data_IF_921708750065
#
_entry.id   IF_921708750065
#
_cell.length_a   1.000
_cell.length_b   1.000
_cell.length_c   1.000
_cell.angle_alpha   90.00
_cell.angle_beta   90.00
_cell.angle_gamma   90.00
#
_symmetry.space_group_name_H-M   'P 1'
#
loop_
_entity.id
_entity.type
_entity.pdbx_description
1 polymer ?
#
# COMPACT_ATOMS: atom_id res chain seq x y z
N UNK A 1 23.31 31.96 13.12
CA UNK A 1 21.86 31.85 11.51
C UNK A 1 22.21 30.53 10.90
N UNK A 2 20.68 29.69 11.18
CA UNK A 2 20.84 28.65 10.23
C UNK A 2 20.56 29.71 8.58
N UNK A 3 21.08 28.83 7.22
CA UNK A 3 21.10 29.07 6.20
C UNK A 3 19.48 28.62 5.81
N UNK A 4 18.59 29.75 5.20
CA UNK A 4 17.04 29.96 4.88
C UNK A 4 17.83 28.92 3.01
N UNK A 5 16.85 28.06 2.80
CA UNK A 5 17.18 27.72 0.96
C UNK A 5 16.69 28.79 -0.12
N UNK A 6 17.44 28.70 -1.00
CA UNK A 6 17.98 29.62 -1.22
C UNK A 6 16.35 29.40 -2.76
N UNK A 7 15.66 30.96 -3.09
CA UNK A 7 14.45 30.98 -3.51
C UNK A 7 14.58 30.08 -5.17
N UNK A 8 15.56 29.90 -5.33
CA UNK A 8 15.46 29.25 -6.92
C UNK A 8 15.43 27.64 -6.66
N UNK A 9 15.39 27.38 -5.69
CA UNK A 9 15.28 26.19 -4.88
C UNK A 9 13.87 25.15 -5.07
N UNK A 10 12.91 26.37 -4.90
CA UNK A 10 11.43 26.41 -4.95
C UNK A 10 10.99 25.91 -6.01
N UNK A 11 11.62 24.53 -6.32
CA UNK A 11 10.02 24.44 -7.82
C UNK A 11 8.94 24.03 -6.91
N UNK A 12 8.38 23.38 -8.19
CA UNK A 12 7.24 22.55 -7.57
C UNK A 12 7.45 21.53 -7.29
N UNK A 13 8.58 20.67 -7.74
CA UNK A 13 8.30 19.80 -7.15
C UNK A 13 9.63 19.50 -5.75
N UNK A 14 9.74 20.52 -5.47
CA UNK A 14 10.21 20.70 -4.10
C UNK A 14 9.45 21.11 -3.10
N UNK A 15 8.09 21.64 -3.32
CA UNK A 15 6.50 21.66 -2.62
C UNK A 15 5.85 20.86 -1.77
N UNK A 16 6.14 21.05 -0.72
CA UNK A 16 5.29 19.93 -0.01
C UNK A 16 3.66 19.92 -0.27
N UNK A 17 3.28 20.78 -0.84
CA UNK A 17 2.28 21.86 -1.04
C UNK A 17 1.49 20.71 -2.08
N UNK A 18 2.73 20.99 -3.28
CA UNK A 18 2.39 19.76 -4.42
C UNK A 18 1.69 18.12 -4.30
N UNK A 19 2.90 17.70 -3.38
CA UNK A 19 2.61 16.45 -2.69
C UNK A 19 0.82 16.05 -2.18
N UNK A 20 0.57 17.33 -1.27
CA UNK A 20 -0.45 17.06 -0.70
C UNK A 20 -1.69 16.73 -1.86
N UNK A 21 -1.23 18.24 -2.37
CA UNK A 21 -2.48 18.21 -3.64
C UNK A 21 -2.56 16.77 -4.05
N UNK A 22 -1.51 16.06 -4.95
CA UNK A 22 -1.39 15.12 -5.49
C UNK A 22 -1.92 13.91 -4.63
N UNK A 23 -1.45 13.51 -3.49
CA UNK A 23 -1.97 12.64 -2.43
C UNK A 23 -3.66 13.06 -1.79
N UNK A 24 -4.38 13.98 -1.99
CA UNK A 24 -5.68 13.86 -1.71
C UNK A 24 -6.27 13.94 -2.84
N UNK A 25 -5.72 14.32 -4.19
CA UNK A 25 -6.81 13.77 -5.25
C UNK A 25 -6.29 12.35 -5.39
N UNK A 26 -5.25 11.66 -4.92
CA UNK A 26 -5.41 10.25 -5.14
C UNK A 26 -5.98 9.72 -4.21
N UNK A 27 -6.04 10.13 -2.82
CA UNK A 27 -7.37 9.43 -1.88
C UNK A 27 -9.01 9.58 -2.80
N UNK A 28 -9.49 10.86 -3.14
CA UNK A 28 -10.81 11.02 -3.36
C UNK A 28 -11.15 10.13 -4.57
N UNK A 29 -10.06 9.77 -5.33
CA UNK A 29 -9.97 8.66 -6.84
C UNK A 29 -9.91 7.56 -6.36
N UNK A 30 -9.15 6.94 -5.57
CA UNK A 30 -9.16 5.84 -5.29
C UNK A 30 -9.98 5.08 -4.15
N UNK A 31 -10.31 5.97 -3.10
CA UNK A 31 -11.60 5.65 -1.81
C UNK A 31 -12.53 4.73 -3.26
N UNK A 32 -13.23 5.49 -3.76
CA UNK A 32 -14.21 4.70 -4.84
C UNK A 32 -13.76 3.15 -5.49
N UNK A 33 -12.81 3.42 -5.68
CA UNK A 33 -11.86 1.98 -6.58
C UNK A 33 -11.60 0.74 -5.47
N UNK A 34 -11.49 1.33 -4.64
CA UNK A 34 -11.29 0.45 -3.10
C UNK A 34 -12.28 -0.28 -2.74
N UNK A 35 -13.53 0.81 -2.68
CA UNK A 35 -14.95 0.22 -2.34
C UNK A 35 -15.40 -1.12 -3.43
N UNK A 36 -15.18 -0.67 -4.56
CA UNK A 36 -15.60 -1.57 -5.64
C UNK A 36 -14.56 -2.66 -5.20
N UNK A 37 -13.88 -3.02 -5.35
CA UNK A 37 -12.33 -4.07 -4.81
C UNK A 37 -13.14 -4.94 -3.79
N UNK A 38 -13.27 -4.17 -2.60
CA UNK A 38 -14.22 -4.80 -1.14
C UNK A 38 -15.58 -5.39 -2.18
N UNK A 39 -15.85 -5.13 -2.75
CA UNK A 39 -17.05 -5.68 -3.03
C UNK A 39 -17.34 -6.58 -3.87
N UNK A 40 -16.12 -6.58 -4.99
CA UNK A 40 -16.00 -7.58 -5.58
C UNK A 40 -15.42 -8.99 -4.99
N UNK A 41 -14.33 -8.88 -3.94
CA UNK A 41 -14.18 -9.58 -2.73
C UNK A 41 -15.20 -10.52 -2.09
N UNK A 42 -16.29 -9.37 -1.74
CA UNK A 42 -17.06 -10.33 -0.75
C UNK A 42 -18.50 -10.71 -1.33
N UNK A 43 -18.51 -10.30 -2.48
CA UNK A 43 -20.23 -10.62 -3.48
C UNK A 43 -19.29 -11.37 -4.28
N UNK A 44 -18.61 -11.37 -4.95
CA UNK A 44 -18.36 -12.06 -5.97
C UNK A 44 -17.08 -12.90 -6.65
N UNK A 45 -16.22 -12.74 -5.41
CA UNK A 45 -15.67 -14.44 -5.52
C UNK A 45 -16.49 -15.82 -5.48
N UNK A 46 -16.23 -16.42 -6.78
CA UNK A 46 -16.88 -17.79 -6.70
C UNK A 46 -16.42 -18.71 -5.62
N UNK A 47 -17.14 -19.70 -5.93
CA UNK A 47 -17.16 -20.88 -4.97
C UNK A 47 -15.40 -21.97 -5.05
N UNK A 48 -15.16 -22.03 -6.07
CA UNK A 48 -14.10 -22.57 -6.68
C UNK A 48 -12.76 -21.54 -5.75
N UNK A 49 -12.70 -20.34 -5.41
CA UNK A 49 -11.67 -19.28 -4.87
C UNK A 49 -12.71 -19.02 -3.51
N UNK A 50 -13.21 -19.63 -2.54
CA UNK A 50 -14.12 -19.22 -1.70
C UNK A 50 -12.69 -19.72 -0.37
N UNK A 51 -11.72 -20.65 -0.51
CA UNK A 51 -10.45 -20.96 0.70
C UNK A 51 -9.80 -19.41 0.76
N UNK A 52 -9.56 -18.62 -0.17
CA UNK A 52 -8.32 -17.26 -0.56
C UNK A 52 -9.26 -16.22 -0.03
N UNK A 53 -10.90 -15.96 -0.23
CA UNK A 53 -12.09 -14.65 0.11
C UNK A 53 -11.24 -13.89 1.30
N UNK A 54 -11.17 -14.65 2.28
CA UNK A 54 -10.95 -13.97 3.97
C UNK A 54 -9.20 -13.37 3.60
N UNK A 55 -8.15 -13.80 3.39
CA UNK A 55 -7.23 -13.67 3.31
C UNK A 55 -6.78 -13.04 2.32
N UNK A 56 -7.65 -12.89 1.30
CA UNK A 56 -7.67 -11.77 0.06
C UNK A 56 -8.16 -10.52 0.77
N UNK A 57 -9.18 -10.38 1.42
CA UNK A 57 -10.01 -9.40 1.97
C UNK A 57 -9.11 -8.84 3.41
N UNK A 58 -8.37 -9.42 3.82
CA UNK A 58 -7.28 -8.86 5.20
C UNK A 58 -6.29 -8.49 4.67
N UNK A 59 -5.57 -9.05 2.75
CA UNK A 59 -4.56 -7.97 2.47
C UNK A 59 -5.48 -6.87 1.85
N UNK A 60 -6.43 -7.06 1.51
CA UNK A 60 -6.94 -5.83 0.85
C UNK A 60 -7.15 -4.49 2.10
N UNK A 61 -8.06 -5.36 3.11
CA UNK A 61 -7.61 -3.88 4.47
C UNK A 61 -6.58 -3.19 4.43
N UNK A 62 -5.72 -4.16 4.71
CA UNK A 62 -4.20 -3.54 4.92
C UNK A 62 -3.45 -2.67 4.46
N UNK A 63 -4.01 -2.87 2.87
CA UNK A 63 -3.80 -2.03 1.33
C UNK A 63 -4.24 -1.20 1.39
N UNK A 64 -5.53 -0.61 1.85
CA UNK A 64 -6.71 0.19 1.50
C UNK A 64 -6.03 1.09 3.15
N UNK A 65 -5.82 0.30 3.58
CA UNK A 65 -5.42 1.42 5.31
C UNK A 65 -4.08 1.70 5.05
N UNK A 66 -3.03 1.61 4.48
CA UNK A 66 -1.76 2.11 4.17
C UNK A 66 -2.21 3.45 3.21
N UNK A 67 -2.88 2.59 2.45
CA UNK A 67 -3.00 3.82 1.16
C UNK A 67 -3.76 4.88 1.90
N UNK A 68 -4.84 5.36 2.81
CA UNK A 68 -5.22 5.99 3.56
C UNK A 68 -4.17 7.30 4.01
N UNK A 69 -3.36 6.13 4.80
CA UNK A 69 -2.24 6.70 5.88
C UNK A 69 -1.67 8.08 4.92
N UNK A 70 -1.43 7.52 3.70
CA UNK A 70 -0.09 7.92 2.85
C UNK A 70 -0.59 8.84 1.89
N UNK A 71 -2.37 8.93 1.89
CA UNK A 71 -2.91 9.78 0.95
C UNK A 71 -3.57 10.73 1.60
N UNK A 72 -4.07 10.46 2.95
CA UNK A 72 -5.09 11.08 3.51
C UNK A 72 -5.16 11.77 4.95
N UNK A 73 -4.62 10.64 5.46
CA UNK A 73 -4.44 10.79 7.15
C UNK A 73 -3.61 11.43 7.79
N UNK A 74 -2.26 10.80 7.31
CA UNK A 74 -0.66 10.77 7.70
C UNK A 74 0.29 10.95 6.64
N UNK A 75 0.33 11.85 6.13
CA UNK A 75 1.08 12.04 4.70
C UNK A 75 2.61 12.03 4.75
N UNK A 76 3.77 11.51 4.91
CA UNK A 76 5.18 11.84 5.48
C UNK A 76 5.98 12.15 4.51
N UNK A 77 6.81 13.32 4.91
CA UNK A 77 7.73 13.96 4.27
C UNK A 77 8.79 14.10 4.62
N UNK A 78 9.94 13.46 4.27
CA UNK A 78 10.98 12.66 4.59
C UNK A 78 12.10 13.74 4.60
N UNK A 79 12.69 14.12 5.48
CA UNK A 79 13.88 15.12 5.60
C UNK A 79 15.47 14.47 5.44
N UNK A 80 15.92 13.88 4.25
CA UNK A 80 16.88 13.13 4.23
C UNK A 80 17.99 14.08 4.37
N UNK A 81 19.76 13.66 4.67
CA UNK A 81 20.04 12.30 5.13
C UNK A 81 19.21 12.17 6.75
N UNK A 82 18.80 12.92 7.13
CA UNK A 82 18.60 12.93 8.72
C UNK A 82 17.14 12.17 8.55
N UNK A 83 17.37 11.17 10.01
CA UNK A 83 16.07 9.81 9.80
C UNK A 83 15.27 10.67 10.49
N UNK A 84 14.33 11.81 9.72
CA UNK A 84 13.72 12.88 10.37
C UNK A 84 12.58 12.87 9.41
N UNK A 85 11.50 13.51 9.36
CA UNK A 85 10.44 14.09 8.83
C UNK A 85 9.42 15.10 9.27
N UNK A 86 8.52 15.22 8.57
CA UNK A 86 7.36 15.63 9.53
C UNK A 86 6.21 15.07 8.97
N UNK A 87 4.63 15.02 9.29
CA UNK A 87 3.83 14.51 8.66
C UNK A 87 2.44 15.37 9.01
N UNK A 88 2.17 14.85 7.82
CA UNK A 88 0.29 16.26 7.31
C UNK A 88 -0.30 15.35 6.71
N UNK A 89 -1.92 15.89 7.07
CA UNK A 89 -2.94 15.07 7.00
C UNK A 89 -4.18 14.91 8.25
N UNK A 90 -4.95 14.25 8.05
CA UNK A 90 -6.15 14.50 8.90
C UNK A 90 -5.78 14.26 10.17
N UNK A 91 -5.10 13.30 10.55
CA UNK A 91 -4.69 13.32 11.80
C UNK A 91 -3.45 14.58 12.30
N UNK A 92 -2.70 15.15 11.59
CA UNK A 92 -2.66 16.32 12.37
C UNK A 92 -3.20 17.51 12.74
N UNK A 93 -4.13 17.91 11.24
CA UNK A 93 -5.02 18.72 11.46
C UNK A 93 -6.12 18.24 13.31
N UNK A 94 -5.80 17.41 13.25
CA UNK A 94 -6.63 17.00 14.93
C UNK A 94 -5.72 16.94 15.84
N UNK A 95 -4.42 17.33 15.53
CA UNK A 95 -3.62 17.70 17.04
C UNK A 95 -2.83 16.36 17.29
N UNK A 96 -3.39 15.36 16.45
CA UNK A 96 -2.23 14.14 16.80
C UNK A 96 -0.58 14.18 16.89
N UNK A 97 -0.49 13.55 17.96
CA UNK A 97 1.42 13.46 17.94
C UNK A 97 1.86 12.63 17.09
N UNK A 98 2.99 13.30 16.01
CA UNK A 98 3.27 12.75 14.89
C UNK A 98 4.47 11.79 15.07
N UNK A 99 4.54 11.26 16.33
CA UNK A 99 5.06 10.30 17.00
C UNK A 99 3.99 8.62 16.55
N UNK A 100 3.09 9.32 17.12
CA UNK A 100 1.82 8.18 17.04
C UNK A 100 1.14 8.35 16.13
N UNK A 101 1.20 9.21 14.97
CA UNK A 101 0.87 9.04 13.70
C UNK A 101 2.15 7.62 12.68
N UNK A 102 3.25 8.32 13.36
CA UNK A 102 4.32 7.41 12.25
C UNK A 102 4.34 6.13 12.63
N UNK A 103 3.99 5.81 13.88
CA UNK A 103 3.75 4.33 14.45
C UNK A 103 2.82 3.89 13.99
N UNK A 104 1.26 4.38 13.71
CA UNK A 104 0.02 4.36 12.71
C UNK A 104 0.37 3.47 11.54
N UNK A 105 0.98 4.65 10.97
CA UNK A 105 1.61 4.26 9.38
C UNK A 105 2.70 3.10 9.24
N UNK A 106 3.55 2.87 9.83
CA UNK A 106 4.44 1.48 9.99
C UNK A 106 3.98 0.35 10.36
N UNK A 107 3.38 0.31 11.05
CA UNK A 107 2.57 -0.85 11.72
C UNK A 107 1.39 -1.16 10.71
N UNK A 108 0.78 -0.46 9.90
CA UNK A 108 -0.17 -0.66 9.00
C UNK A 108 0.62 -1.05 7.68
N UNK A 109 1.84 -0.66 7.60
CA UNK A 109 2.39 -1.31 6.40
C UNK A 109 3.11 -2.77 6.64
N UNK A 110 3.44 -2.76 8.29
CA UNK A 110 4.41 -4.11 8.85
C UNK A 110 3.17 -5.18 8.06
N UNK A 111 1.82 -4.99 8.20
CA UNK A 111 0.63 -5.62 8.60
C UNK A 111 0.31 -5.94 7.40
N UNK A 112 0.50 -5.22 6.05
CA UNK A 112 0.34 -5.45 4.66
C UNK A 112 1.27 -6.73 3.99
N UNK A 113 2.65 -6.41 4.51
CA UNK A 113 3.83 -7.36 4.31
C UNK A 113 3.18 -8.68 5.19
N UNK A 114 2.83 -9.10 6.16
CA UNK A 114 2.33 -10.02 6.83
C UNK A 114 1.10 -10.70 6.29
N UNK A 115 -0.20 -9.60 6.03
CA UNK A 115 -0.85 -10.47 5.12
C UNK A 115 -0.72 -10.71 3.80
N UNK A 116 0.41 -10.30 3.42
CA UNK A 116 0.84 -11.13 2.09
C UNK A 116 1.16 -12.38 2.13
N UNK A 117 2.27 -12.34 3.08
CA UNK A 117 2.80 -14.06 3.58
C UNK A 117 1.37 -14.96 3.97
N UNK A 118 0.43 -13.94 4.43
CA UNK A 118 -0.84 -15.41 4.83
C UNK A 118 -1.58 -15.78 3.74
N UNK A 119 -1.24 -14.91 2.76
CA UNK A 119 -2.03 -15.75 0.99
C UNK A 119 -1.04 -16.67 0.38
N UNK A 120 0.44 -16.23 0.92
CA UNK A 120 1.19 -17.86 0.52
C UNK A 120 0.98 -18.90 1.03
N UNK A 121 0.56 -18.63 2.28
CA UNK A 121 0.43 -19.81 3.67
C UNK A 121 -1.01 -20.40 3.33
N UNK A 122 -1.99 -19.21 3.26
CA UNK A 122 -2.83 -20.47 2.72
C UNK A 122 -3.08 -20.83 1.72
N UNK A 123 -2.36 -21.13 0.71
CA UNK A 123 -2.09 -21.69 -0.51
C UNK A 123 -1.13 -22.69 -0.21
N UNK A 124 -0.08 -22.72 0.25
CA UNK A 124 0.61 -23.46 0.86
C UNK A 124 -0.41 -24.63 1.63
N UNK A 125 -1.08 -24.57 2.23
CA UNK A 125 -2.17 -24.99 3.45
C UNK A 125 -3.29 -25.86 2.21
N UNK A 126 -3.64 -25.37 1.37
CA UNK A 126 -4.71 -25.67 0.43
C UNK A 126 -3.47 -27.17 -0.41
N UNK A 127 -2.57 -26.81 -0.29
CA UNK A 127 -1.71 -28.11 -1.58
C UNK A 127 -1.10 -29.27 -0.19
N UNK A 128 -1.33 -28.59 1.13
CA UNK A 128 -0.82 -29.48 2.05
C UNK A 128 -1.58 -29.88 2.69
N UNK A 129 -3.00 -30.29 2.69
CA UNK A 129 -4.29 -30.01 3.16
C UNK A 129 -4.21 -30.97 4.06
N UNK A 130 -3.37 -32.54 3.73
CA UNK A 130 -3.26 -33.54 4.59
C UNK A 130 -2.00 -33.46 5.64
N UNK A 131 -1.19 -31.96 6.20
CA UNK A 131 -0.59 -31.84 6.82
C UNK A 131 -1.29 -31.65 8.00
N UNK A 132 -1.42 -32.56 9.02
CA UNK A 132 -2.09 -32.18 10.48
C UNK A 132 -0.94 -31.48 11.39
N UNK A 133 0.63 -31.53 11.13
CA UNK A 133 1.08 -30.73 12.18
C UNK A 133 1.22 -29.20 11.91
N UNK A 134 1.15 -28.87 10.43
CA UNK A 134 1.13 -27.20 10.07
C UNK A 134 0.26 -26.95 10.76
N UNK A 135 -1.21 -27.24 10.06
CA UNK A 135 -2.49 -27.29 10.49
C UNK A 135 -2.61 -26.69 12.45
N UNK A 136 -1.94 -27.46 12.94
CA UNK A 136 -1.87 -27.35 14.49
C UNK A 136 -1.48 -26.47 14.97
N UNK A 137 0.23 -25.93 14.05
CA UNK A 137 0.93 -24.79 14.13
C UNK A 137 0.51 -22.99 13.73
N UNK A 138 -0.43 -23.40 12.73
CA UNK A 138 -0.53 -22.47 12.28
C UNK A 138 -0.88 -21.36 12.50
N UNK A 139 -1.79 -21.46 13.84
CA UNK A 139 -2.99 -20.41 14.32
C UNK A 139 -1.24 -19.49 15.73
N UNK A 140 -0.84 -20.45 15.88
CA UNK A 140 0.55 -19.85 16.54
C UNK A 140 1.51 -19.17 15.70
N UNK A 141 2.24 -19.54 14.43
CA UNK A 141 2.60 -18.96 13.30
C UNK A 141 1.89 -17.12 13.00
N UNK A 142 0.74 -17.29 13.06
CA UNK A 142 0.05 -15.94 12.63
C UNK A 142 0.08 -15.13 13.88
N UNK A 143 -0.26 -15.57 15.04
CA UNK A 143 -0.15 -15.03 16.54
C UNK A 143 1.67 -14.00 16.24
N UNK A 144 2.38 -15.46 16.20
CA UNK A 144 3.79 -14.98 16.25
C UNK A 144 4.04 -13.91 15.62
N UNK A 145 3.86 -13.96 14.07
CA UNK A 145 3.78 -12.49 12.85
C UNK A 145 3.19 -11.50 13.27
N UNK A 146 2.03 -11.64 14.13
CA UNK A 146 1.30 -10.24 14.72
C UNK A 146 2.11 -9.78 15.86
N UNK A 147 2.50 -10.91 16.70
CA UNK A 147 3.35 -10.60 17.92
C UNK A 147 4.41 -9.11 17.23
N UNK A 148 5.29 -10.15 16.50
CA UNK A 148 6.59 -9.66 15.77
C UNK A 148 6.56 -8.11 15.13
N UNK A 149 5.32 -8.17 14.83
CA UNK A 149 5.27 -6.61 14.14
C UNK A 149 5.46 -5.31 14.78
N UNK A 150 4.63 -5.27 16.60
CA UNK A 150 4.81 -4.44 17.40
C UNK A 150 6.11 -4.80 18.13
N UNK A 151 6.90 -5.79 18.40
CA UNK A 151 8.46 -6.37 19.17
C UNK A 151 9.03 -5.57 18.59
N UNK A 152 9.53 -5.71 16.84
CA UNK A 152 10.14 -5.14 16.12
C UNK A 152 9.97 -3.72 16.24
N UNK A 153 9.15 -2.92 16.52
CA UNK A 153 8.82 -1.50 16.40
C UNK A 153 9.60 -0.65 18.33
N UNK A 154 9.64 -1.91 18.68
CA UNK A 154 10.12 -1.36 20.06
C UNK A 154 11.35 -0.53 20.82
N UNK A 155 12.43 -1.20 19.81
CA UNK A 155 13.72 -0.50 19.82
C UNK A 155 13.73 1.05 19.37
N UNK A 156 13.14 1.08 18.43
CA UNK A 156 13.12 2.68 17.72
C UNK A 156 12.03 3.19 18.59
N UNK A 157 11.10 2.95 19.33
CA UNK A 157 10.26 3.88 20.15
C UNK A 157 10.99 4.16 21.63
N UNK A 158 11.77 3.10 21.66
CA UNK A 158 12.01 3.08 23.08
C UNK A 158 13.55 4.48 22.64
N UNK A 159 13.81 5.35 21.99
CA UNK A 159 14.62 5.60 21.13
C UNK A 159 13.96 7.44 20.68
N UNK A 160 12.81 7.47 20.82
CA UNK A 160 12.54 8.32 20.46
C UNK A 160 13.10 9.73 21.78
N UNK A 161 13.70 10.56 20.68
CA UNK A 161 14.98 11.47 21.80
C UNK A 161 13.39 12.62 21.99
N UNK A 162 14.05 13.66 23.16
CA UNK A 162 13.09 14.80 22.73
C UNK A 162 13.46 15.55 21.63
N UNK A 163 12.16 15.95 21.37
CA UNK A 163 11.91 16.62 19.93
C UNK A 163 12.04 17.75 19.96
N UNK A 164 12.17 18.61 20.44
CA UNK A 164 12.85 20.17 20.07
C UNK A 164 14.24 19.84 19.97
N UNK A 165 15.07 19.29 21.23
CA UNK A 165 16.25 19.32 21.10
C UNK A 165 16.65 18.58 19.84
N UNK A 166 16.15 17.60 19.30
CA UNK A 166 16.10 17.11 18.04
C UNK A 166 16.14 17.30 17.21
N UNK A 167 14.95 18.39 17.04
CA UNK A 167 15.12 19.71 16.02
C UNK A 167 16.13 20.38 15.54
N UNK A 168 17.03 20.55 17.01
CA UNK A 168 18.04 21.51 16.58
C UNK A 168 19.36 20.55 15.87
N UNK A 169 19.41 19.51 16.08
CA UNK A 169 20.39 18.42 15.79
C UNK A 169 19.54 18.75 13.79
N UNK A 170 18.40 18.25 13.19
CA UNK A 170 18.29 18.02 12.28
C UNK A 170 18.63 19.40 11.44
N UNK A 171 18.37 20.59 12.26
CA UNK A 171 18.86 22.08 11.32
C UNK A 171 20.19 22.17 11.17
N UNK A 172 21.06 21.67 12.12
CA UNK A 172 22.47 21.79 11.75
C UNK A 172 22.90 20.60 10.79
N UNK A 173 21.90 19.60 10.16
CA UNK A 173 22.55 18.70 9.95
C UNK A 173 22.36 19.10 8.43
N UNK A 174 20.61 19.53 7.80
CA UNK A 174 20.61 20.19 6.92
C UNK A 174 21.52 21.23 6.19
N UNK A 175 21.25 21.00 4.92
CA UNK A 175 22.27 22.51 4.34
C UNK A 175 21.98 23.37 4.28
N UNK A 176 20.54 23.55 3.86
CA UNK A 176 19.59 24.58 4.38
C UNK A 176 18.35 24.37 4.58
N UNK A 177 17.34 25.48 5.08
CA UNK A 177 16.12 24.96 6.19
C UNK A 177 15.29 25.43 5.10
N UNK A 178 13.73 24.68 5.23
CA UNK A 178 13.00 25.95 3.98
C UNK A 178 12.09 26.35 4.94
N UNK A 179 11.55 27.74 4.75
CA UNK A 179 11.14 28.36 6.22
C UNK A 179 9.89 28.05 6.62
N UNK A 180 8.95 27.05 5.87
CA UNK A 180 7.77 26.18 6.70
C UNK A 180 8.14 25.35 7.69
N UNK A 181 9.54 24.95 8.09
CA UNK A 181 9.98 23.54 8.64
C UNK A 181 10.48 24.71 9.90
N UNK A 182 10.27 25.86 10.43
CA UNK A 182 9.99 27.00 11.49
C UNK A 182 8.39 26.51 11.95
N UNK A 183 7.44 26.71 11.50
CA UNK A 183 6.28 26.16 12.05
C UNK A 183 5.77 24.88 12.31
N UNK A 184 6.50 23.95 11.58
CA UNK A 184 5.90 22.57 11.53
C UNK A 184 6.67 22.03 12.50
N UNK A 185 6.10 21.10 13.26
CA UNK A 185 6.62 20.03 14.33
C UNK A 185 7.26 19.05 12.95
N UNK A 186 8.57 18.57 13.85
CA UNK A 186 9.56 17.75 13.02
C UNK A 186 9.60 16.37 13.90
N UNK A 187 9.25 15.33 13.26
CA UNK A 187 9.63 13.82 13.96
C UNK A 187 10.98 13.52 13.81
N UNK A 188 11.53 12.91 14.69
CA UNK A 188 12.87 12.06 14.40
C UNK A 188 12.56 10.82 15.52
N UNK A 189 12.57 9.48 15.05
CA UNK A 189 12.04 8.40 15.53
C UNK A 189 13.76 8.09 16.37
N UNK A 190 14.94 7.87 15.87
CA UNK A 190 15.77 7.68 16.93
C UNK A 190 17.02 8.96 16.13
N UNK A 191 17.77 9.67 16.72
CA UNK A 191 19.32 10.11 16.64
C UNK A 191 20.82 9.08 16.14
N UNK A 192 20.10 8.03 16.37
CA UNK A 192 20.58 6.98 15.69
C UNK A 192 20.06 5.92 14.67
N UNK A 193 20.53 6.39 13.41
CA UNK A 193 19.56 6.11 12.28
C UNK A 193 19.54 4.59 12.21
N UNK A 194 21.06 3.84 12.35
CA UNK A 194 21.66 2.66 12.07
C UNK A 194 20.57 1.36 12.64
N UNK A 195 19.83 2.14 14.00
CA UNK A 195 19.19 1.68 14.55
C UNK A 195 17.49 1.03 13.45
N UNK A 196 17.03 2.08 13.16
CA UNK A 196 15.94 1.99 11.82
C UNK A 196 16.42 1.12 10.81
N UNK A 197 17.80 1.76 10.33
CA UNK A 197 17.92 0.41 9.15
C UNK A 197 18.12 -0.96 10.03
N UNK A 198 18.41 -1.38 10.65
CA UNK A 198 19.09 -2.57 11.53
C UNK A 198 17.52 -3.26 11.26
N UNK A 199 16.45 -2.29 12.06
CA UNK A 199 15.10 -2.97 12.41
C UNK A 199 14.64 -3.21 11.29
N UNK A 200 15.10 -2.26 10.12
CA UNK A 200 13.66 -2.64 8.59
C UNK A 200 14.52 -3.78 7.86
N UNK A 201 16.21 -3.87 8.50
CA UNK A 201 16.25 -5.06 7.44
C UNK A 201 16.01 -6.50 8.50
N UNK A 202 16.12 -6.57 9.60
CA UNK A 202 15.57 -7.47 10.77
C UNK A 202 14.14 -8.14 9.81
N UNK A 203 12.78 -6.75 10.13
CA UNK A 203 11.90 -7.19 9.41
C UNK A 203 11.83 -7.52 7.64
N UNK A 204 12.37 -7.04 6.70
CA UNK A 204 12.32 -7.73 5.62
C UNK A 204 12.86 -8.82 5.41
N UNK A 205 14.06 -9.32 6.04
CA UNK A 205 15.15 -10.53 6.19
C UNK A 205 13.74 -11.69 6.76
N UNK A 206 13.00 -11.34 7.55
CA UNK A 206 12.17 -12.32 8.52
C UNK A 206 11.07 -12.74 7.62
N UNK A 207 10.72 -11.54 7.20
CA UNK A 207 9.12 -11.52 6.29
C UNK A 207 9.02 -11.92 4.25
N UNK A 208 10.31 -11.14 4.25
CA UNK A 208 10.68 -12.01 3.42
C UNK A 208 11.28 -13.27 3.04
N UNK A 209 12.11 -13.64 4.29
CA UNK A 209 12.18 -14.73 3.88
C UNK A 209 11.30 -16.22 3.75
N UNK A 210 10.08 -16.13 4.98
CA UNK A 210 9.06 -16.19 5.07
C UNK A 210 8.00 -16.39 3.59
N UNK A 211 7.92 -15.68 2.88
CA UNK A 211 7.33 -15.09 1.36
C UNK A 211 7.85 -15.53 0.36
N UNK A 212 9.38 -16.03 0.33
CA UNK A 212 10.02 -16.74 -0.39
C UNK A 212 10.01 -18.73 -0.31
N UNK A 213 10.20 -18.77 1.09
CA UNK A 213 9.72 -19.64 1.20
C UNK A 213 8.59 -20.93 0.92
N UNK A 214 7.97 -20.15 1.73
CA UNK A 214 6.35 -20.58 0.70
C UNK A 214 5.84 -20.54 -0.70
N UNK A 215 6.58 -19.57 -1.40
CA UNK A 215 6.53 -19.38 -2.74
C UNK A 215 7.92 -20.74 -3.66
N UNK A 216 8.59 -20.82 -2.92
CA UNK A 216 9.52 -21.63 -3.55
C UNK A 216 8.64 -23.28 -3.24
N UNK A 217 8.38 -23.53 -2.44
CA UNK A 217 8.03 -24.75 -2.03
C UNK A 217 6.45 -24.67 -2.79
N UNK A 218 5.72 -24.20 -2.99
CA UNK A 218 3.85 -24.41 -3.96
C UNK A 218 4.81 -24.34 -5.66
N UNK A 219 5.98 -23.76 -5.88
CA UNK A 219 5.93 -23.18 -7.26
C UNK A 219 6.62 -24.92 -7.62
N UNK A 220 7.66 -25.34 -6.43
CA UNK A 220 8.07 -26.92 -6.64
C UNK A 220 7.21 -28.00 -6.88
N UNK A 221 6.02 -27.58 -5.74
CA UNK A 221 4.64 -28.77 -5.65
C UNK A 221 3.75 -28.81 -6.70
N UNK A 222 3.58 -27.38 -7.77
CA UNK A 222 3.21 -27.60 -8.45
C UNK A 222 3.73 -27.87 -9.93
N UNK A 223 4.70 -27.36 -9.86
CA UNK A 223 5.93 -28.07 -10.80
C UNK A 223 6.25 -29.53 -11.42
N UNK A 224 6.14 -30.52 -10.15
CA UNK A 224 6.42 -31.32 -9.80
C UNK A 224 5.33 -32.72 -10.41
N UNK A 225 5.91 -34.06 -10.25
CA UNK A 225 4.86 -35.18 -10.26
C UNK A 225 4.08 -35.05 -8.83
N UNK A 226 4.70 -35.02 -8.28
CA UNK A 226 3.46 -34.62 -6.58
C UNK A 226 2.42 -33.84 -6.99
N UNK A 227 2.47 -32.63 -7.94
CA UNK A 227 1.37 -31.92 -8.19
C UNK A 227 0.32 -32.90 -9.26
N UNK A 228 1.29 -33.70 -10.23
CA UNK A 228 0.48 -34.40 -10.89
C UNK A 228 0.02 -35.60 -10.10
N UNK A 229 0.37 -36.30 -9.17
CA UNK A 229 -0.50 -37.30 -8.41
C UNK A 229 -1.25 -37.31 -7.62
N UNK A 230 -1.46 -35.29 -6.69
CA UNK A 230 -2.22 -35.19 -5.87
C UNK A 230 -3.67 -34.44 -6.51
N UNK A 231 -3.43 -33.54 -7.88
CA UNK A 231 -4.59 -32.84 -8.22
C UNK A 231 -4.62 -32.98 -9.51
N UNK A 232 -5.79 -32.98 -9.56
CA UNK A 232 -6.50 -32.96 -11.22
C UNK A 232 -6.05 -31.87 -11.65
N UNK A 233 -6.01 -32.50 -12.94
CA UNK A 233 -5.33 -31.30 -14.58
C UNK A 233 -5.80 -30.03 -14.14
N UNK A 234 -7.13 -29.92 -14.13
CA UNK A 234 -7.69 -28.91 -13.87
C UNK A 234 -7.93 -28.07 -12.70
N UNK A 235 -7.38 -28.78 -12.09
CA UNK A 235 -7.64 -27.85 -10.28
C UNK A 235 -5.84 -27.54 -10.09
N UNK A 236 -4.85 -28.12 -10.89
CA UNK A 236 -3.57 -27.73 -10.83
C UNK A 236 -3.13 -26.39 -12.22
N UNK A 237 -3.93 -26.60 -12.96
CA UNK A 237 -4.12 -25.42 -13.89
C UNK A 237 -4.49 -24.29 -13.11
N UNK A 238 -5.97 -24.61 -12.00
CA UNK A 238 -6.32 -23.30 -11.54
C UNK A 238 -5.15 -22.86 -10.35
N UNK A 239 -4.75 -23.78 -9.59
CA UNK A 239 -3.15 -23.42 -8.82
C UNK A 239 -2.54 -22.47 -9.59
N UNK A 240 -1.50 -22.78 -10.63
CA UNK A 240 -0.90 -22.61 -11.15
C UNK A 240 -1.10 -20.86 -11.65
N UNK A 241 -2.47 -20.42 -12.47
CA UNK A 241 -2.82 -19.55 -12.36
C UNK A 241 -3.34 -18.60 -11.46
N UNK A 242 -3.95 -19.08 -10.40
CA UNK A 242 -4.11 -18.26 -8.97
C UNK A 242 -2.37 -18.00 -8.56
N UNK A 243 -1.48 -18.50 -8.29
CA UNK A 243 0.04 -18.42 -8.22
C UNK A 243 0.67 -17.43 -9.02
N UNK A 244 0.64 -17.26 -10.39
CA UNK A 244 0.79 -16.13 -11.19
C UNK A 244 0.05 -14.98 -10.66
N UNK A 245 -0.91 -15.04 -10.34
CA UNK A 245 -1.52 -13.78 -10.11
C UNK A 245 -1.03 -13.43 -8.55
N UNK A 246 -1.06 -14.15 -7.56
CA UNK A 246 -0.60 -13.91 -6.33
C UNK A 246 1.12 -13.16 -6.72
N UNK A 247 2.22 -13.80 -7.66
CA UNK A 247 3.55 -13.12 -7.86
C UNK A 247 3.08 -11.96 -8.05
N UNK A 248 2.37 -11.33 -9.02
CA UNK A 248 2.35 -10.57 -9.65
C UNK A 248 1.96 -9.24 -8.48
N UNK A 249 0.64 -9.60 -7.70
CA UNK A 249 0.26 -9.30 -6.43
C UNK A 249 1.15 -8.70 -5.44
N UNK A 250 2.11 -9.50 -5.20
CA UNK A 250 3.23 -9.17 -4.41
C UNK A 250 4.61 -8.64 -4.99
N UNK A 251 4.65 -8.00 -6.42
CA UNK A 251 5.13 -7.59 -6.68
C UNK A 251 4.93 -5.97 -6.51
N UNK A 252 3.83 -5.63 -6.62
CA UNK A 252 2.95 -4.12 -5.80
C UNK A 252 4.15 -3.44 -4.96
N UNK A 253 3.62 -4.19 -3.52
CA UNK A 253 4.20 -4.19 -2.35
C UNK A 253 6.03 -3.80 -2.61
N UNK A 254 6.52 -4.58 -3.40
CA UNK A 254 8.25 -4.42 -3.11
C UNK A 254 8.19 -3.05 -4.13
N UNK A 255 7.68 -3.34 -5.22
CA UNK A 255 7.92 -1.89 -5.74
C UNK A 255 7.94 -0.56 -5.49
N UNK A 256 6.30 -0.25 -4.83
CA UNK A 256 6.45 0.57 -4.31
C UNK A 256 6.40 0.96 -2.83
N UNK A 257 6.96 -0.18 -1.65
CA UNK A 257 7.01 -0.06 -0.33
C UNK A 257 8.63 -0.09 -0.14
N UNK A 258 8.89 -1.41 -0.78
CA UNK A 258 10.64 -1.47 -0.69
C UNK A 258 11.31 -0.83 -1.69
N UNK A 259 11.48 -0.75 -2.39
CA UNK A 259 12.42 0.11 -3.19
C UNK A 259 12.23 1.38 -2.96
N UNK A 260 11.38 2.21 -2.77
CA UNK A 260 11.62 3.49 -1.92
C UNK A 260 11.88 3.75 -0.77
N UNK A 261 11.44 2.47 -0.09
CA UNK A 261 12.24 2.44 1.29
C UNK A 261 13.91 2.01 1.33
N UNK A 262 14.28 1.36 0.49
CA UNK A 262 15.93 1.02 0.25
C UNK A 262 16.59 2.42 -0.29
N UNK A 263 15.97 3.07 -1.30
CA UNK A 263 16.18 4.67 -1.34
C UNK A 263 16.24 5.29 -0.80
N UNK A 264 15.47 5.78 0.10
CA UNK A 264 15.47 6.14 1.72
C UNK A 264 16.12 6.25 2.45
N UNK A 265 16.95 4.47 2.38
CA UNK A 265 18.04 3.98 3.39
C UNK A 265 19.62 4.63 2.69
N UNK A 266 19.49 4.79 0.89
CA UNK A 266 20.63 4.80 0.52
C UNK A 266 21.13 6.52 0.86
N UNK A 267 19.96 7.46 0.59
CA UNK A 267 20.14 8.79 0.54
C UNK A 267 20.27 8.92 1.90
N UNK A 268 20.13 8.12 3.16
CA UNK A 268 20.27 8.35 4.59
C UNK A 268 22.23 7.90 4.30
N UNK A 269 22.60 6.43 3.63
CA UNK A 269 23.84 6.82 4.03
C UNK A 269 24.64 7.48 3.32
N UNK A 270 24.44 7.62 2.02
CA UNK A 270 24.81 8.32 1.33
C UNK A 270 25.26 10.29 1.38
N UNK A 271 24.08 10.32 2.84
CA UNK A 271 23.99 11.81 2.85
C UNK A 271 23.92 12.86 2.06
N UNK A 272 22.80 12.25 1.70
CA UNK A 272 22.04 12.71 0.24
C UNK A 272 21.20 14.07 0.27
N UNK A 273 21.31 15.43 0.52
CA UNK A 273 19.69 16.07 0.49
C UNK A 273 18.93 16.43 -0.94
N UNK A 274 17.85 16.16 -0.79
CA UNK A 274 17.22 16.62 -2.18
C UNK A 274 15.50 16.85 -2.06
N UNK A 275 15.08 17.92 -2.11
CA UNK A 275 13.78 18.11 -1.33
C UNK A 275 12.95 17.20 -2.79
N UNK A 276 13.48 17.20 -4.00
CA UNK A 276 12.36 16.79 -5.50
C UNK A 276 12.23 15.19 -5.11
N UNK A 277 13.44 14.98 -4.54
CA UNK A 277 14.01 13.34 -4.49
C UNK A 277 13.23 12.72 -3.83
N UNK A 278 12.95 13.33 -2.06
CA UNK A 278 12.42 13.19 -1.41
C UNK A 278 10.68 12.95 -1.39
N UNK A 279 10.47 14.36 -2.01
CA UNK A 279 8.54 14.51 -2.72
C UNK A 279 8.26 12.80 -3.31
N UNK A 280 9.65 12.66 -4.79
CA UNK A 280 9.21 11.57 -5.48
C UNK A 280 9.20 10.61 -4.58
N UNK A 281 10.06 10.19 -3.83
CA UNK A 281 9.70 9.10 -2.99
C UNK A 281 8.17 9.03 -2.41
N UNK A 282 7.47 9.83 -1.79
CA UNK A 282 6.27 9.79 -1.07
C UNK A 282 5.21 9.40 -2.26
N UNK A 283 5.90 10.51 -3.23
CA UNK A 283 4.62 10.06 -4.38
C UNK A 283 4.42 8.74 -5.05
N UNK A 284 5.82 8.20 -5.16
CA UNK A 284 5.71 6.90 -5.59
C UNK A 284 4.98 5.75 -4.56
N UNK A 285 5.75 6.01 -3.37
CA UNK A 285 4.84 5.04 -2.43
C UNK A 285 3.61 5.48 -2.29
N UNK A 286 2.82 6.47 -2.64
CA UNK A 286 1.02 6.58 -2.19
C UNK A 286 0.34 6.12 -3.38
N UNK A 287 1.23 5.58 -4.51
CA UNK A 287 0.95 5.26 -5.70
C UNK A 287 0.14 3.66 -5.28
N UNK A 288 0.74 2.96 -4.52
CA UNK A 288 0.48 1.56 -3.66
C UNK A 288 -0.87 1.59 -3.87
N UNK A 289 -1.27 1.67 -3.38
CA UNK A 289 -2.71 1.12 -3.66
C UNK A 289 -4.06 1.71 -4.64
N UNK A 290 -3.74 2.37 -5.22
CA UNK A 290 -4.19 2.26 -6.44
C UNK A 290 -3.62 1.14 -7.22
N UNK A 291 -2.33 0.80 -7.68
CA UNK A 291 -2.12 -0.20 -8.27
C UNK A 291 -2.21 -2.26 -7.65
N UNK A 292 -2.23 -1.79 -6.24
CA UNK A 292 -2.56 -3.05 -5.48
C UNK A 292 -4.00 -3.33 -6.29
N UNK A 293 -5.00 -2.35 -5.87
CA UNK A 293 -6.46 -2.35 -6.11
C UNK A 293 -6.78 -2.94 -7.25
N UNK A 294 -6.34 -2.00 -8.52
CA UNK A 294 -6.07 -2.49 -9.61
C UNK A 294 -5.56 -3.93 -10.30
N UNK A 295 -4.49 -4.06 -9.72
CA UNK A 295 -3.99 -4.99 -10.07
C UNK A 295 -5.28 -6.57 -9.58
N UNK A 296 -5.43 -6.43 -7.92
CA UNK A 296 -6.18 -7.27 -7.78
C UNK A 296 -7.60 -7.68 -8.68
N UNK A 297 -8.17 -6.45 -9.16
CA UNK A 297 -9.79 -6.31 -10.29
C UNK A 297 -9.15 -6.74 -11.43
N UNK A 298 -8.00 -6.45 -11.91
CA UNK A 298 -7.71 -7.04 -13.13
C UNK A 298 -6.72 -8.26 -13.40
N UNK A 299 -6.61 -8.46 -12.55
CA UNK A 299 -5.57 -10.34 -12.30
C UNK A 299 -7.07 -11.36 -12.44
N UNK A 300 -8.42 -11.45 -11.57
CA UNK A 300 -8.97 -12.15 -11.20
C UNK A 300 -10.10 -11.97 -12.16
N UNK A 301 -10.21 -12.86 -13.06
CA UNK A 301 -11.42 -12.99 -13.72
C UNK A 301 -12.76 -12.64 -13.46
N UNK A 302 -13.67 -13.27 -12.33
CA UNK A 302 -14.74 -13.35 -11.70
C UNK A 302 -14.66 -11.25 -11.45
N UNK A 303 -13.70 -10.30 -11.15
CA UNK A 303 -13.58 -9.57 -10.73
C UNK A 303 -14.02 -8.40 -11.64
N UNK A 304 -12.60 -8.34 -12.71
CA UNK A 304 -13.01 -7.40 -13.99
C UNK A 304 -13.72 -8.17 -14.90
N UNK A 305 -14.66 -9.10 -14.75
CA UNK A 305 -15.80 -9.26 -15.79
C UNK A 305 -17.49 -8.45 -14.68
N UNK A 306 -16.90 -8.19 -13.23
CA UNK A 306 -17.68 -7.25 -12.63
C UNK A 306 -17.73 -6.13 -13.01
N UNK A 307 -16.42 -5.61 -13.14
CA UNK A 307 -16.52 -4.21 -13.23
C UNK A 307 -16.68 -3.48 -14.38
N UNK A 308 -16.13 -4.22 -15.82
CA UNK A 308 -16.99 -4.40 -16.87
C UNK A 308 -18.29 -4.66 -16.93
N UNK A 309 -19.21 -5.64 -16.40
CA UNK A 309 -20.62 -4.96 -16.69
C UNK A 309 -21.50 -4.25 -15.52
N UNK A 310 -20.32 -3.36 -14.92
CA UNK A 310 -20.99 -2.48 -13.76
C UNK A 310 -20.96 -1.27 -14.60
N UNK A 311 -19.92 -0.67 -15.40
CA UNK A 311 -19.44 -0.11 -16.51
C UNK A 311 -20.06 0.22 -17.49
N UNK A 312 -20.47 -1.01 -18.42
CA UNK A 312 -21.20 -0.87 -19.16
C UNK A 312 -22.88 -0.53 -19.06
N UNK A 313 -23.24 -1.26 -17.55
CA UNK A 313 -24.67 -0.91 -17.23
C UNK A 313 -24.62 0.38 -16.88
N UNK A 314 -23.86 1.72 -16.58
CA UNK A 314 -23.95 2.66 -16.65
C UNK A 314 -23.81 3.38 -17.70
N UNK A 315 -23.33 2.63 -18.58
CA UNK A 315 -23.23 3.37 -20.25
C UNK A 315 -24.39 3.62 -20.83
N UNK A 316 -25.30 2.09 -20.62
CA UNK A 316 -26.33 1.92 -21.11
C UNK A 316 -28.22 2.69 -20.56
N UNK A 317 -27.66 3.28 -19.03
CA UNK A 317 -28.86 4.05 -18.33
C UNK A 317 -28.03 5.59 -18.64
N UNK A 318 -27.05 6.06 -18.86
CA UNK A 318 -26.49 7.25 -19.12
C UNK A 318 -27.29 7.67 -20.65
N UNK A 319 -27.26 7.01 -21.72
CA UNK A 319 -28.08 7.05 -22.70
C UNK A 319 -29.23 7.09 -22.95
N UNK A 320 -29.79 6.14 -22.05
CA UNK A 320 -31.42 5.97 -21.84
C UNK A 320 -32.30 7.08 -20.87
N UNK A 321 -30.64 8.05 -20.21
CA UNK A 321 -31.41 9.51 -19.43
C UNK A 321 -31.31 10.81 -19.96
N UNK A 322 -30.26 10.82 -21.57
CA UNK A 322 -30.31 12.08 -22.21
C UNK A 322 -31.70 11.64 -23.10
N UNK A 323 -32.81 12.99 -23.11
CA UNK A 323 -34.30 12.47 -23.95
C UNK A 323 -33.23 12.88 -25.71
N UNK A 324 -33.48 11.79 -26.02
CA UNK A 324 -33.22 11.49 -27.44
C UNK A 324 -34.13 12.79 -28.05
N UNK A 325 -33.72 13.76 -28.27
CA UNK A 325 -34.50 15.26 -28.79
C UNK A 325 -34.64 14.53 -30.65
N UNK A 326 -36.50 13.73 -30.18
CA UNK A 326 -36.89 13.75 -31.62
C UNK A 326 -37.61 14.97 -32.27
N UNK A 327 -36.56 15.30 -32.93
CA UNK A 327 -37.24 16.68 -34.24
C UNK A 327 -38.61 15.97 -34.88
N UNK A 328 -39.45 16.05 -34.16
CA UNK A 328 -40.88 15.97 -35.16
C UNK A 328 -41.56 16.64 -35.22
N UNK A 329 -41.14 17.71 -35.88
CA UNK A 329 -42.44 18.34 -36.50
C UNK A 329 -43.31 17.98 -37.91
N UNK A 330 -44.67 16.93 -36.96
CA UNK A 330 -45.17 16.79 -37.75
C UNK A 330 -46.24 18.09 -37.65
N UNK A 331 -47.00 19.01 -38.46
CA UNK A 331 -48.21 19.87 -37.91
C UNK A 331 -49.16 19.19 -39.43
N UNK A 332 -49.96 18.47 -39.01
CA UNK A 332 -51.24 18.08 -39.85
C UNK A 332 -52.17 18.99 -40.01
N UNK A 333 -52.49 19.01 -41.09
CA UNK A 333 -53.59 19.83 -42.06
C UNK A 333 -54.85 19.61 -41.09
N UNK A 334 -56.29 20.06 -40.37
CA UNK A 334 -56.99 19.98 -40.86
C UNK A 334 -58.09 21.19 -41.79
N UNK A 335 -59.02 20.24 -42.16
CA UNK A 335 -60.02 21.26 -43.26
C UNK A 335 -61.37 21.53 -42.57
N UNK A 336 -61.83 23.14 -42.59
CA UNK A 336 -62.91 23.06 -43.22
C UNK A 336 -62.94 25.10 -43.88
N UNK A 337 -63.27 25.57 -45.27
CA UNK A 337 -64.41 24.71 -45.68
C UNK A 337 -64.78 25.28 -47.37
#
# INVERSE_FOLDING_TARGET
MHSTCPHDSNSWYSSPTTVLIFSHTMAALVTPLHLIGAYCILKKTPASMHSVKWTLLNFHFWNVMVDLMLNLFAIPFPLFPSASGFLLGVFSMAGMKQTVQLWFLIVSICLVCISTTMIFENRFRLLNNKNVRWKKFQPFWVVLNIIFTFLILIPTTMQVPDQDFAREIVFNILPCIPDFLFSIEIIVPSLNPIIIVITCLIFIIVVFGQLLTFAIIIIRQLSSDFGANMLSENTRKLQKNLMKALIWQTGIPFMYLVVPASCSMLAMSLEVFSRPFNNIIVAVTSLHGLFSTLSMILIHQPYRSTVTYLCRKKKTRLVNTYPMFSTNTAVDVYVTA
#
